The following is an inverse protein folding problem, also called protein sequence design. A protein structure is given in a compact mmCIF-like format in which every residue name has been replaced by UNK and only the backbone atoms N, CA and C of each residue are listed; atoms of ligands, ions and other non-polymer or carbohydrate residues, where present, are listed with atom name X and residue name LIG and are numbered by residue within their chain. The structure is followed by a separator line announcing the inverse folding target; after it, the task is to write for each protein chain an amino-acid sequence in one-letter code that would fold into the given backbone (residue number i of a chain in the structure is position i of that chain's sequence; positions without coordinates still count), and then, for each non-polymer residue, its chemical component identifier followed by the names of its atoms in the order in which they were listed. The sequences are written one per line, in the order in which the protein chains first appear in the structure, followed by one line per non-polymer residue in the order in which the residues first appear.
data_IF_341575119534
#
_entry.id   IF_341575119534
#
_cell.length_a   1.000
_cell.length_b   1.000
_cell.length_c   1.000
_cell.angle_alpha   90.00
_cell.angle_beta   90.00
_cell.angle_gamma   90.00
#
_symmetry.space_group_name_H-M   'P 1'
#
loop_
_entity.id
_entity.type
_entity.pdbx_description
1 polymer ?
#
# COMPACT_ATOMS: atom_id res chain seq x y z
N UNK A 1 28.03 -17.23 3.25
CA UNK A 1 26.87 -15.95 3.61
C UNK A 1 26.80 -15.00 2.59
N UNK A 2 25.22 -14.90 2.18
CA UNK A 2 25.21 -14.06 1.06
C UNK A 2 25.03 -12.46 1.77
N UNK A 3 25.87 -11.60 1.06
CA UNK A 3 25.84 -10.08 1.88
C UNK A 3 24.77 -9.03 1.93
N UNK A 4 24.88 -8.28 2.76
CA UNK A 4 24.16 -7.10 3.03
C UNK A 4 22.92 -7.07 1.89
N UNK A 5 23.73 -6.96 0.43
CA UNK A 5 23.14 -6.33 -0.47
C UNK A 5 21.64 -7.71 -1.40
N UNK A 6 21.76 -8.77 -0.74
CA UNK A 6 20.99 -9.59 -1.66
C UNK A 6 19.61 -9.64 -1.22
N UNK A 7 19.40 -8.44 -0.12
CA UNK A 7 17.88 -8.04 -0.32
C UNK A 7 17.34 -6.60 -0.91
N UNK A 8 18.44 -6.07 -1.40
CA UNK A 8 18.44 -4.81 -2.16
C UNK A 8 17.61 -5.00 -3.50
N UNK A 9 16.70 -3.99 -3.42
CA UNK A 9 15.72 -4.37 -4.46
C UNK A 9 15.55 -2.51 -5.30
N UNK A 10 15.96 -2.96 -6.34
CA UNK A 10 15.89 -1.54 -7.49
C UNK A 10 14.09 -1.74 -8.55
N UNK A 11 13.78 -1.09 -8.84
CA UNK A 11 12.11 -0.77 -9.21
C UNK A 11 11.82 0.44 -9.59
N UNK A 12 11.46 0.95 -11.09
CA UNK A 12 10.46 2.02 -10.53
C UNK A 12 11.76 3.38 -10.67
N UNK A 13 13.12 3.37 -10.57
CA UNK A 13 13.94 4.37 -10.45
C UNK A 13 14.33 4.41 -9.04
N UNK A 14 13.76 3.54 -7.83
CA UNK A 14 13.66 3.09 -6.94
C UNK A 14 14.76 2.34 -6.06
N UNK A 15 15.49 2.56 -5.10
CA UNK A 15 16.48 1.55 -4.30
C UNK A 15 16.10 1.56 -2.73
N UNK A 16 15.83 0.57 -2.52
CA UNK A 16 15.68 0.13 -1.26
C UNK A 16 16.36 -1.07 -0.65
N UNK A 17 16.85 -1.07 0.47
CA UNK A 17 17.81 -1.62 1.87
C UNK A 17 16.98 -3.22 1.23
N UNK A 18 15.82 -3.28 1.07
CA UNK A 18 15.50 -5.18 1.16
C UNK A 18 13.90 -4.62 0.77
N UNK A 19 13.07 -5.51 0.39
CA UNK A 19 11.81 -5.79 0.01
C UNK A 19 10.63 -4.69 0.90
N UNK A 20 10.71 -4.98 2.16
CA UNK A 20 9.59 -4.57 3.37
C UNK A 20 9.54 -3.41 3.26
N UNK A 21 8.04 -3.04 3.21
CA UNK A 21 7.69 -1.28 3.16
C UNK A 21 6.78 -1.07 4.12
N UNK A 22 6.39 0.08 5.03
CA UNK A 22 5.58 0.14 5.88
C UNK A 22 4.46 0.41 4.84
N UNK A 23 2.99 -0.41 5.32
CA UNK A 23 1.75 0.00 4.36
C UNK A 23 1.01 1.11 4.70
N UNK A 24 0.30 1.93 4.07
CA UNK A 24 -0.23 3.19 4.04
C UNK A 24 -1.72 3.18 4.78
N UNK A 25 -2.06 3.57 5.46
CA UNK A 25 -3.15 3.78 6.75
C UNK A 25 -2.65 3.05 8.02
N UNK A 26 -1.54 2.78 8.23
CA UNK A 26 -0.92 2.13 9.57
C UNK A 26 0.65 2.88 10.44
N UNK A 27 0.28 3.32 10.97
CA UNK A 27 1.07 4.31 12.00
C UNK A 27 1.84 5.47 11.08
N UNK A 28 2.13 5.70 9.69
CA UNK A 28 2.78 6.66 9.24
C UNK A 28 2.36 8.29 9.34
N UNK A 29 1.85 8.46 10.68
CA UNK A 29 0.84 9.93 10.82
C UNK A 29 2.00 11.05 11.79
N UNK A 30 3.50 10.44 11.86
CA UNK A 30 4.58 11.58 12.09
C UNK A 30 6.14 11.06 11.56
N UNK A 31 6.84 11.92 11.30
CA UNK A 31 8.36 12.29 11.48
C UNK A 31 8.79 11.04 12.90
N UNK A 32 8.49 11.09 13.65
CA UNK A 32 9.22 10.56 14.65
C UNK A 32 8.91 8.85 14.72
N UNK A 33 7.11 8.64 14.35
CA UNK A 33 6.75 7.34 14.02
C UNK A 33 7.52 6.68 12.39
N UNK A 34 7.72 7.73 11.69
CA UNK A 34 7.96 6.78 10.24
C UNK A 34 9.89 6.65 10.41
N UNK A 35 10.50 7.49 11.67
CA UNK A 35 11.70 7.22 12.12
C UNK A 35 11.84 6.14 12.54
N UNK A 36 11.25 5.75 14.11
CA UNK A 36 11.55 4.54 14.34
C UNK A 36 11.17 3.20 13.55
N UNK A 37 10.02 3.22 12.67
CA UNK A 37 9.54 2.04 12.11
C UNK A 37 11.14 1.76 10.83
N UNK A 38 11.35 2.82 9.99
CA UNK A 38 12.63 3.20 9.59
C UNK A 38 13.87 2.31 10.21
N UNK A 39 14.49 2.67 11.74
CA UNK A 39 15.05 1.93 12.22
C UNK A 39 15.36 0.28 12.61
N UNK A 40 13.58 -0.23 13.03
CA UNK A 40 13.05 -1.58 13.03
C UNK A 40 13.13 -1.97 11.63
N UNK A 41 13.68 -1.82 10.44
CA UNK A 41 14.25 -2.29 9.52
C UNK A 41 13.68 -2.49 8.25
N UNK A 42 12.24 -1.76 8.25
CA UNK A 42 11.99 -1.35 7.00
C UNK A 42 12.43 -0.28 6.32
N UNK A 43 12.57 -1.46 4.57
CA UNK A 43 12.99 -0.85 3.73
C UNK A 43 12.87 0.51 3.16
N UNK A 44 11.25 0.92 2.80
CA UNK A 44 10.55 1.51 2.95
C UNK A 44 9.58 2.40 3.61
N UNK A 45 9.25 3.40 3.62
CA UNK A 45 7.81 4.15 4.31
C UNK A 45 6.65 4.41 3.27
N UNK A 46 5.43 4.33 3.81
CA UNK A 46 3.95 4.86 2.93
C UNK A 46 4.07 5.30 4.25
N UNK A 47 3.39 7.36 3.88
CA UNK A 47 3.06 7.48 4.83
C UNK A 47 1.41 7.42 4.96
N UNK A 48 0.38 7.45 5.83
CA UNK A 48 -0.89 7.45 6.05
C UNK A 48 -1.35 8.24 4.58
N UNK A 49 -2.77 8.22 4.10
CA UNK A 49 -2.99 8.88 3.55
C UNK A 49 -3.16 10.42 3.23
N UNK A 50 -2.98 11.06 2.63
CA UNK A 50 -3.23 12.48 3.48
C UNK A 50 -4.24 13.39 2.04
N UNK A 51 -4.83 14.06 2.51
CA UNK A 51 -6.24 14.95 1.93
C UNK A 51 -5.33 16.09 1.41
N UNK A 52 -6.86 17.09 1.22
CA UNK A 52 -6.27 18.59 0.99
C UNK A 52 -6.33 19.30 2.31
N UNK A 53 -7.65 18.62 2.77
CA UNK A 53 -8.21 19.34 3.94
C UNK A 53 -7.78 18.28 5.45
N UNK A 54 -8.18 18.35 6.59
CA UNK A 54 -8.01 17.37 7.73
C UNK A 54 -9.21 17.07 7.98
N UNK A 55 -9.19 15.46 7.60
CA UNK A 55 -10.74 14.56 8.39
C UNK A 55 -10.70 13.99 9.57
N UNK A 56 -11.48 14.15 10.33
CA UNK A 56 -11.28 13.72 11.50
C UNK A 56 -11.65 12.28 11.69
N UNK A 57 -12.32 11.40 10.39
CA UNK A 57 -12.57 9.99 10.58
C UNK A 57 -14.05 10.11 10.82
N UNK A 58 -14.49 8.13 11.26
CA UNK A 58 -15.59 7.80 11.81
C UNK A 58 -16.02 7.73 13.18
N UNK A 59 -16.79 7.70 13.81
CA UNK A 59 -16.82 7.70 15.69
C UNK A 59 -16.70 5.96 16.18
N UNK A 60 -15.97 5.58 17.30
CA UNK A 60 -16.00 4.47 17.32
C UNK A 60 -16.70 3.33 17.36
N UNK A 61 -16.53 2.56 17.23
CA UNK A 61 -15.61 1.00 16.88
C UNK A 61 -15.51 1.55 15.49
N UNK A 62 -14.26 1.78 15.12
CA UNK A 62 -13.62 1.88 13.96
C UNK A 62 -12.37 0.83 13.19
N UNK A 63 -12.54 0.02 14.35
CA UNK A 63 -11.23 -1.00 13.46
C UNK A 63 -11.80 -2.50 14.87
N UNK A 64 -11.83 -3.29 14.16
CA UNK A 64 -12.52 -4.41 15.29
C UNK A 64 -11.69 -5.93 14.47
N UNK A 65 -11.21 -6.88 15.58
CA UNK A 65 -10.53 -8.35 15.23
C UNK A 65 -11.33 -9.15 14.52
N UNK A 66 -11.31 -9.90 13.86
CA UNK A 66 -12.03 -10.94 13.31
C UNK A 66 -11.01 -12.51 13.71
N UNK A 67 -11.26 -13.76 13.64
CA UNK A 67 -10.78 -14.78 14.28
C UNK A 67 -9.28 -14.84 13.04
N UNK A 68 -8.40 -15.35 13.47
CA UNK A 68 -7.50 -16.08 12.38
C UNK A 68 -6.55 -14.93 11.97
N UNK A 69 -6.73 -13.70 12.61
CA UNK A 69 -5.48 -12.63 12.58
C UNK A 69 -6.30 -11.39 10.97
N UNK A 70 -7.62 -11.53 11.44
CA UNK A 70 -7.71 -10.12 10.28
C UNK A 70 -8.46 -9.54 11.02
N UNK A 71 -8.97 -8.21 10.41
CA UNK A 71 -9.62 -7.24 10.81
C UNK A 71 -10.08 -6.69 9.82
N UNK A 72 -12.08 -5.89 10.41
CA UNK A 72 -12.50 -4.89 9.58
C UNK A 72 -12.23 -3.52 9.99
N UNK A 73 -12.17 -2.69 9.24
CA UNK A 73 -11.57 -1.07 9.64
C UNK A 73 -12.69 -0.61 8.82
N UNK A 74 -13.34 0.62 9.43
CA UNK A 74 -14.02 2.26 8.70
C UNK A 74 -12.99 3.07 9.89
N UNK A 75 -11.82 3.30 9.45
CA UNK A 75 -11.22 4.44 9.95
C UNK A 75 -11.95 6.16 9.62
N UNK A 76 -12.12 5.80 8.40
CA UNK A 76 -12.64 7.14 7.80
C UNK A 76 -11.60 8.09 7.43
N UNK A 77 -10.84 7.50 6.85
CA UNK A 77 -9.47 8.53 6.47
C UNK A 77 -8.81 9.31 7.35
N UNK A 78 -8.85 9.72 8.48
CA UNK A 78 -8.57 9.95 9.39
C UNK A 78 -7.42 11.09 9.43
N UNK A 79 -7.01 12.19 8.60
CA UNK A 79 -5.02 12.64 8.43
C UNK A 79 -5.65 14.00 8.72
N UNK A 80 -4.22 14.78 9.18
CA UNK A 80 -4.13 16.09 9.54
C UNK A 80 -4.58 17.31 8.33
N UNK A 81 -4.47 16.50 7.00
CA UNK A 81 -4.11 17.50 6.02
C UNK A 81 -2.61 17.35 5.16
N UNK A 82 -2.64 17.71 3.86
CA UNK A 82 -0.99 17.53 3.70
C UNK A 82 -0.29 18.60 4.14
N UNK A 83 -0.73 20.13 4.08
CA UNK A 83 0.12 20.78 4.70
C UNK A 83 0.57 20.67 6.19
N UNK A 84 -0.30 20.05 7.20
CA UNK A 84 0.24 20.26 8.34
C UNK A 84 1.34 18.42 8.31
N UNK A 85 1.18 17.53 7.88
CA UNK A 85 2.09 16.36 7.25
C UNK A 85 3.09 17.29 6.71
N UNK A 86 3.07 18.22 5.46
CA UNK A 86 4.14 18.49 4.81
C UNK A 86 5.08 19.37 6.04
N UNK A 87 4.76 19.98 6.98
CA UNK A 87 5.29 20.75 7.69
C UNK A 87 6.14 19.74 8.88
N UNK A 88 5.37 18.71 9.21
CA UNK A 88 5.99 17.54 10.14
C UNK A 88 7.11 17.21 9.51
N UNK A 89 7.66 16.64 8.16
CA UNK A 89 8.37 16.14 7.31
C UNK A 89 9.21 16.72 6.77
N UNK A 90 9.35 18.15 7.33
CA UNK A 90 10.44 18.65 6.55
C UNK A 90 12.05 18.62 6.84
N UNK A 91 12.13 17.83 7.93
CA UNK A 91 13.53 17.61 8.20
C UNK A 91 13.74 15.95 7.76
N UNK A 92 12.97 15.19 6.77
CA UNK A 92 12.86 13.87 6.70
C UNK A 92 14.10 13.51 6.05
N UNK A 93 14.57 12.38 6.56
CA UNK A 93 15.90 11.81 6.13
C UNK A 93 15.83 10.08 5.71
N UNK A 94 14.52 10.34 5.75
CA UNK A 94 13.83 8.09 6.17
C UNK A 94 13.07 8.26 4.53
N UNK A 95 13.71 7.11 3.58
CA UNK A 95 12.90 6.78 2.67
C UNK A 95 11.40 6.95 2.11
N UNK A 96 10.91 8.21 2.17
CA UNK A 96 9.35 7.99 2.20
C UNK A 96 8.53 8.13 1.20
N UNK A 97 7.68 7.53 0.88
CA UNK A 97 6.67 7.74 -0.60
C UNK A 97 5.07 8.25 0.44
N UNK A 98 4.73 9.23 0.05
CA UNK A 98 3.53 9.90 0.44
C UNK A 98 2.00 9.42 -0.16
N UNK A 99 1.44 8.86 0.77
CA UNK A 99 0.10 8.24 0.11
C UNK A 99 -0.90 9.94 0.28
N UNK A 100 -1.71 10.04 -1.05
CA UNK A 100 -2.69 11.17 -1.52
C UNK A 100 -3.73 10.61 -1.52
N UNK A 101 -5.09 10.90 -1.15
CA UNK A 101 -5.95 10.25 -1.20
C UNK A 101 -6.94 12.07 -1.58
N UNK A 102 -8.26 11.73 -2.75
CA UNK A 102 -8.68 12.87 -3.33
C UNK A 102 -9.86 12.55 -3.68
N UNK A 103 -11.06 13.05 -3.95
CA UNK A 103 -12.45 12.78 -5.10
C UNK A 103 -12.47 13.35 -6.35
N UNK A 104 -11.42 14.08 -6.61
CA UNK A 104 -11.12 14.98 -7.72
C UNK A 104 -9.52 15.18 -8.62
N UNK A 105 -9.10 14.68 -9.65
CA UNK A 105 -8.19 14.44 -10.06
C UNK A 105 -7.58 16.14 -9.12
N UNK A 106 -8.38 17.31 -8.97
CA UNK A 106 -7.57 18.18 -9.02
C UNK A 106 -7.08 18.18 -7.46
N UNK A 107 -7.41 17.64 -6.99
CA UNK A 107 -7.11 17.56 -5.70
C UNK A 107 -5.77 17.09 -5.15
N UNK A 108 -5.36 15.77 -6.13
CA UNK A 108 -4.53 15.03 -6.79
C UNK A 108 -3.09 16.21 -6.90
N UNK A 109 -3.60 16.57 -8.16
CA UNK A 109 -2.28 17.56 -8.86
C UNK A 109 -2.22 18.96 -7.78
N UNK A 110 -3.38 19.61 -6.72
CA UNK A 110 -3.25 20.55 -6.22
C UNK A 110 -1.81 19.59 -4.65
N UNK A 111 -2.28 18.78 -4.18
CA UNK A 111 -1.31 17.96 -3.38
C UNK A 111 -0.07 18.10 -3.89
N UNK A 112 0.16 17.18 -5.14
CA UNK A 112 1.55 16.81 -5.57
C UNK A 112 2.30 18.07 -5.97
N UNK A 113 2.21 19.05 -6.78
CA UNK A 113 2.68 19.58 -7.16
C UNK A 113 3.48 20.81 -5.49
N UNK A 114 2.27 20.76 -4.63
CA UNK A 114 3.02 21.10 -3.53
C UNK A 114 3.98 20.20 -2.82
N UNK A 115 3.85 19.06 -2.63
CA UNK A 115 4.88 18.19 -2.10
C UNK A 115 6.05 17.75 -2.84
N UNK A 116 6.06 17.99 -4.19
CA UNK A 116 7.09 17.46 -4.97
C UNK A 116 8.42 17.90 -4.68
N UNK A 117 8.46 19.59 -3.80
CA UNK A 117 9.72 20.11 -3.45
C UNK A 117 10.33 19.69 -2.27
N UNK A 118 9.45 18.96 -1.11
CA UNK A 118 9.97 17.73 -0.51
C UNK A 118 11.12 16.74 -0.57
N UNK A 119 12.28 16.30 0.44
CA UNK A 119 12.91 15.31 0.17
C UNK A 119 11.55 13.83 0.52
N UNK A 120 11.28 13.43 -0.52
CA UNK A 120 10.35 12.43 -0.81
C UNK A 120 10.97 11.62 -1.90
N UNK A 121 10.80 10.43 -1.48
CA UNK A 121 10.65 9.21 -2.70
C UNK A 121 9.50 9.44 -3.89
N UNK A 122 8.75 9.53 -3.60
CA UNK A 122 7.75 9.59 -4.74
C UNK A 122 5.92 9.47 -3.84
N UNK A 123 5.18 9.07 -5.11
CA UNK A 123 3.52 9.16 -4.37
C UNK A 123 3.21 7.69 -4.31
N UNK A 124 2.42 7.48 -3.57
CA UNK A 124 1.04 6.56 -3.59
C UNK A 124 -0.67 6.91 -4.00
N UNK A 125 -1.04 7.12 -5.17
CA UNK A 125 -1.92 7.50 -5.32
C UNK A 125 -3.40 6.54 -4.73
N UNK A 126 -4.29 6.82 -3.65
CA UNK A 126 -5.18 6.27 -3.31
C UNK A 126 -6.21 6.30 -3.66
N UNK A 127 -6.81 5.27 -4.36
CA UNK A 127 -8.53 5.31 -4.66
C UNK A 127 -9.53 4.71 -4.40
N UNK A 128 -9.10 4.79 -3.41
CA UNK A 128 -10.00 4.04 -2.45
C UNK A 128 -11.35 5.15 -1.22
N UNK A 129 -11.08 6.72 -2.11
CA UNK A 129 -11.79 7.65 -1.57
C UNK A 129 -13.30 7.92 -2.11
N UNK A 130 -14.37 7.57 -1.30
CA UNK A 130 -16.08 7.84 -1.47
C UNK A 130 -16.12 8.72 -3.12
N UNK A 131 -16.52 8.13 -3.93
CA UNK A 131 -16.82 9.05 -5.43
C UNK A 131 -18.39 10.37 -4.81
N UNK A 132 -17.64 11.43 -4.52
CA UNK A 132 -18.56 12.44 -4.91
C UNK A 132 -19.64 12.64 -5.36
N UNK A 133 -20.14 11.95 -6.13
CA UNK A 133 -21.45 12.17 -7.50
C UNK A 133 -21.67 10.82 -7.33
N UNK A 134 -21.31 9.55 -6.38
CA UNK A 134 -22.33 8.39 -7.11
C UNK A 134 -22.14 7.93 -5.41
N UNK A 135 -22.96 7.70 -4.11
CA UNK A 135 -23.06 7.46 -3.29
C UNK A 135 -22.89 6.01 -3.15
N UNK A 136 -21.59 5.57 -2.53
CA UNK A 136 -21.65 4.14 -2.14
C UNK A 136 -20.04 3.62 -3.17
N UNK A 137 -20.09 4.68 -4.36
CA UNK A 137 -18.78 4.21 -4.92
C UNK A 137 -17.55 4.76 -4.72
N UNK A 138 -16.35 4.63 -4.80
CA UNK A 138 -14.89 4.52 -4.60
C UNK A 138 -14.26 5.33 -6.10
N UNK A 139 -13.79 6.24 -5.87
CA UNK A 139 -12.99 7.01 -7.07
C UNK A 139 -12.50 5.70 -7.91
N UNK A 140 -12.32 4.94 -7.75
CA UNK A 140 -11.76 3.40 -8.66
C UNK A 140 -12.69 2.20 -9.47
N UNK A 141 -13.70 3.30 -8.84
CA UNK A 141 -14.89 2.35 -9.19
C UNK A 141 -14.98 3.24 -10.92
N UNK A 142 -14.39 4.58 -11.26
CA UNK A 142 -14.60 5.04 -12.53
C UNK A 142 -13.41 5.06 -13.24
N UNK A 143 -13.12 3.98 -14.22
CA UNK A 143 -11.70 4.21 -15.37
C UNK A 143 -10.92 5.45 -15.85
N UNK A 144 -12.17 6.34 -16.41
CA UNK A 144 -12.32 7.35 -17.07
C UNK A 144 -12.11 8.32 -15.80
N UNK A 145 -12.20 8.31 -14.48
CA UNK A 145 -11.87 9.56 -13.57
C UNK A 145 -10.43 8.75 -12.79
N UNK A 146 -9.82 7.35 -12.73
CA UNK A 146 -8.70 7.13 -13.11
C UNK A 146 -7.72 7.34 -13.50
N UNK A 147 -7.91 7.12 -15.31
CA UNK A 147 -7.36 7.60 -16.08
C UNK A 147 -6.78 9.14 -15.89
N UNK A 148 -7.91 10.05 -15.87
CA UNK A 148 -7.84 11.45 -15.64
C UNK A 148 -6.73 11.94 -14.77
N UNK A 149 -7.06 10.82 -13.76
CA UNK A 149 -5.79 11.42 -12.31
C UNK A 149 -4.67 10.45 -12.78
N UNK A 150 -4.37 9.57 -13.23
CA UNK A 150 -2.93 8.99 -13.25
C UNK A 150 -1.91 9.74 -14.22
N UNK A 151 -2.93 10.64 -15.70
CA UNK A 151 -2.49 11.58 -16.36
C UNK A 151 -2.13 12.40 -15.93
N UNK A 152 -2.68 13.39 -15.00
CA UNK A 152 -2.84 14.63 -14.59
C UNK A 152 -1.64 14.17 -13.37
N UNK A 153 -1.56 13.15 -12.72
CA UNK A 153 -0.14 13.17 -11.75
C UNK A 153 0.86 12.92 -12.60
N UNK A 154 0.66 12.56 -13.43
CA UNK A 154 2.56 12.11 -14.07
C UNK A 154 2.63 13.35 -14.82
N UNK A 155 2.07 14.12 -15.53
CA UNK A 155 2.58 15.75 -15.78
C UNK A 155 2.70 16.61 -15.21
N UNK A 156 2.39 16.54 -13.56
CA UNK A 156 2.66 17.55 -12.57
C UNK A 156 3.56 16.99 -11.43
N UNK A 157 4.73 16.04 -11.79
CA UNK A 157 5.88 15.25 -10.96
C UNK A 157 6.11 14.55 -12.05
N UNK A 158 7.83 15.12 -11.89
CA UNK A 158 9.11 13.92 -12.49
C UNK A 158 9.07 12.58 -11.42
N UNK A 159 8.64 12.89 -10.10
CA UNK A 159 8.97 11.49 -9.11
C UNK A 159 7.77 10.28 -9.46
N UNK A 160 8.87 9.54 -9.25
CA UNK A 160 7.64 7.98 -9.01
C UNK A 160 6.85 8.15 -8.64
N UNK A 161 5.30 7.14 -8.84
CA UNK A 161 4.37 7.87 -8.69
C UNK A 161 3.93 6.24 -8.45
N UNK A 162 2.67 5.57 -7.61
CA UNK A 162 2.46 4.07 -7.80
C UNK A 162 0.41 4.56 -7.22
N UNK A 163 0.02 3.73 -8.22
CA UNK A 163 -1.56 3.48 -7.83
C UNK A 163 -1.91 2.46 -6.71
N UNK A 164 -2.56 2.57 -5.92
CA UNK A 164 -3.01 1.89 -4.79
C UNK A 164 -4.26 1.51 -5.70
N UNK A 165 -4.38 0.43 -5.69
CA UNK A 165 -5.55 -0.66 -6.27
C UNK A 165 -6.46 -1.40 -5.29
N UNK A 166 -7.62 -1.38 -5.32
CA UNK A 166 -8.53 -2.05 -4.60
C UNK A 166 -9.46 -3.09 -5.52
N UNK A 167 -9.60 -4.43 -4.81
CA UNK A 167 -10.75 -5.26 -5.91
C UNK A 167 -12.36 -4.71 -5.24
N UNK A 168 -12.60 -4.26 -6.44
CA UNK A 168 -13.89 -3.52 -6.33
C UNK A 168 -14.96 -3.77 -7.36
N UNK A 169 -15.41 -3.58 -8.21
CA UNK A 169 -16.45 -3.17 -9.40
C UNK A 169 -15.84 -3.57 -10.35
N UNK A 170 -14.87 -2.99 -10.23
CA UNK A 170 -13.90 -2.54 -12.01
C UNK A 170 -12.77 -4.03 -11.55
N UNK A 171 -12.32 -4.38 -12.67
CA UNK A 171 -11.66 -5.72 -12.54
C UNK A 171 -10.00 -4.92 -12.57
N UNK A 172 -9.18 -5.26 -11.68
CA UNK A 172 -8.37 -4.96 -11.10
C UNK A 172 -7.28 -5.01 -12.27
N UNK A 173 -7.17 -5.64 -13.37
CA UNK A 173 -6.58 -5.88 -14.30
C UNK A 173 -7.14 -4.32 -15.32
N UNK A 174 -7.53 -4.19 -15.49
CA UNK A 174 -8.60 -3.13 -16.32
C UNK A 174 -7.66 -1.81 -15.87
N UNK A 175 -8.01 -1.56 -14.23
CA UNK A 175 -7.03 -0.57 -13.41
C UNK A 175 -5.65 -0.40 -13.24
N UNK A 176 -5.61 -1.59 -13.71
CA UNK A 176 -3.71 -1.12 -13.62
C UNK A 176 -2.96 -1.65 -15.16
N UNK A 177 -3.88 -2.06 -16.24
CA UNK A 177 -3.97 -1.01 -17.61
C UNK A 177 -3.94 0.40 -17.57
N UNK A 178 -5.09 0.75 -17.28
CA UNK A 178 -4.98 2.49 -17.26
C UNK A 178 -3.58 3.11 -16.54
N UNK A 179 -3.21 2.59 -15.24
CA UNK A 179 -2.24 3.18 -14.35
C UNK A 179 -0.41 2.60 -15.29
N UNK A 180 -0.55 1.71 -16.07
CA UNK A 180 0.82 1.41 -17.25
C UNK A 180 0.25 2.31 -18.37
N UNK A 181 -0.43 2.41 -19.02
CA UNK A 181 -0.88 3.61 -20.09
C UNK A 181 -0.47 5.06 -19.76
N UNK A 182 -1.00 5.00 -18.91
CA UNK A 182 -0.67 6.51 -18.25
C UNK A 182 0.52 6.91 -17.50
N UNK A 183 1.67 5.91 -17.66
CA UNK A 183 2.96 5.80 -17.23
C UNK A 183 3.14 5.70 -15.55
N UNK A 184 2.05 5.37 -14.85
CA UNK A 184 2.24 5.32 -13.51
C UNK A 184 3.40 4.39 -13.27
N UNK A 185 4.92 4.55 -12.19
CA UNK A 185 5.49 3.74 -12.10
C UNK A 185 5.80 2.69 -11.87
N UNK A 186 4.05 2.09 -11.02
CA UNK A 186 3.93 0.72 -10.54
C UNK A 186 2.39 1.01 -10.23
N UNK A 187 2.02 -0.20 -9.74
CA UNK A 187 0.91 -0.24 -9.23
C UNK A 187 1.17 -0.72 -7.63
N UNK A 188 0.44 -0.89 -6.31
CA UNK A 188 0.32 -1.42 -5.40
C UNK A 188 -1.23 -2.17 -5.23
N UNK A 189 -0.87 -3.52 -5.05
CA UNK A 189 -2.35 -4.51 -4.93
C UNK A 189 -2.22 -5.50 -3.78
N UNK A 190 -3.31 -5.24 -2.48
CA UNK A 190 -4.12 -4.72 -2.95
C UNK A 190 -4.68 -3.81 -1.58
N UNK A 191 -5.56 -2.99 -1.75
CA UNK A 191 -6.00 -2.50 -0.48
C UNK A 191 -7.34 -3.55 0.14
N UNK A 192 -7.63 -2.70 1.29
CA UNK A 192 -8.89 -3.89 2.00
C UNK A 192 -10.10 -3.89 1.12
N UNK A 193 -10.69 -5.14 1.29
CA UNK A 193 -11.67 -5.75 0.75
C UNK A 193 -13.56 -4.97 1.16
N UNK A 194 -14.21 -4.90 0.42
CA UNK A 194 -15.15 -4.58 1.37
C UNK A 194 -16.04 -5.69 2.20
N UNK A 195 -16.24 -5.36 3.42
CA UNK A 195 -17.04 -6.37 4.40
C UNK A 195 -17.52 -5.62 5.53
N UNK A 196 -18.41 -6.29 5.71
CA UNK A 196 -18.97 -6.09 7.39
C UNK A 196 -19.03 -7.42 8.20
N UNK A 197 -19.61 -6.88 9.47
CA UNK A 197 -19.89 -7.34 10.65
C UNK A 197 -20.90 -7.25 11.35
N UNK A 198 -21.81 -8.01 11.90
CA UNK A 198 -23.05 -8.13 13.00
C UNK A 198 -22.57 -8.91 14.32
N UNK A 199 -23.15 -7.84 15.18
CA UNK A 199 -23.40 -8.46 16.40
C UNK A 199 -24.73 -9.28 16.50
N UNK A 200 -24.56 -10.88 16.04
CA UNK A 200 -25.69 -11.78 16.35
C UNK A 200 -26.77 -11.31 17.43
N UNK A 201 -26.03 -10.87 19.03
CA UNK A 201 -26.78 -10.59 19.97
C UNK A 201 -27.88 -9.15 19.88
N UNK A 202 -27.49 -8.01 19.44
CA UNK A 202 -28.28 -7.31 18.74
C UNK A 202 -28.76 -6.57 17.91
N UNK A 203 -28.05 -7.66 16.74
CA UNK A 203 -28.96 -7.24 15.09
C UNK A 203 -28.58 -6.42 14.89
N UNK A 204 -27.42 -5.16 15.22
CA UNK A 204 -26.11 -4.30 14.67
C UNK A 204 -25.36 -4.25 14.33
N UNK A 205 -24.71 -3.91 12.95
CA UNK A 205 -23.23 -3.93 12.91
C UNK A 205 -22.43 -3.41 14.02
N UNK A 206 -21.49 -3.98 13.60
CA UNK A 206 -20.05 -3.85 14.99
C UNK A 206 -19.37 -2.52 15.06
N UNK A 207 -18.85 -2.28 13.41
CA UNK A 207 -18.59 -0.96 12.92
C UNK A 207 -19.58 0.11 13.01
N UNK A 208 -19.40 1.61 13.52
CA UNK A 208 -20.17 2.93 13.54
C UNK A 208 -20.28 2.79 12.11
N UNK A 209 -19.68 2.53 11.94
CA UNK A 209 -19.92 3.20 9.57
C UNK A 209 -20.55 1.91 9.11
N UNK A 210 -20.85 0.76 9.65
CA UNK A 210 -21.49 -0.23 9.29
C UNK A 210 -20.93 -1.40 8.56
N UNK A 211 -20.59 -0.84 7.25
CA UNK A 211 -19.70 -1.55 6.26
C UNK A 211 -17.55 -0.60 6.71
N UNK A 212 -16.95 -1.70 6.07
CA UNK A 212 -15.39 -1.57 6.46
C UNK A 212 -14.52 -2.29 5.57
N UNK A 213 -13.88 -1.87 6.14
CA UNK A 213 -12.21 -3.15 4.82
C UNK A 213 -11.56 -3.88 5.32
N UNK A 214 -12.06 -5.04 4.77
CA UNK A 214 -11.33 -6.25 5.62
C UNK A 214 -10.04 -6.47 5.08
N UNK A 215 -9.11 -6.72 6.21
CA UNK A 215 -7.20 -6.43 5.96
C UNK A 215 -7.31 -8.23 6.63
N UNK A 216 -5.90 -8.18 6.88
CA UNK A 216 -4.86 -9.86 7.71
C UNK A 216 -5.05 -11.24 6.37
N UNK A 217 -4.56 -12.08 7.37
CA UNK A 217 -4.93 -13.04 6.75
C UNK A 217 -6.14 -13.59 5.24
N UNK A 218 -7.35 -13.14 5.75
CA UNK A 218 -8.46 -13.61 5.06
C UNK A 218 -8.11 -12.86 3.47
N UNK A 219 -7.69 -12.07 3.59
CA UNK A 219 -7.41 -11.30 1.96
C UNK A 219 -6.27 -12.00 1.21
N UNK A 220 -5.14 -12.36 1.93
CA UNK A 220 -4.11 -13.25 1.24
C UNK A 220 -3.93 -13.46 -0.02
N UNK A 221 -5.26 -14.62 -0.26
CA UNK A 221 -4.88 -15.33 -1.18
C UNK A 221 -5.32 -14.23 -1.94
N UNK A 222 -6.36 -13.59 -2.25
CA UNK A 222 -7.02 -12.68 -3.44
C UNK A 222 -5.73 -11.71 -4.05
N UNK A 223 -4.99 -11.20 -2.94
CA UNK A 223 -4.03 -10.03 -2.86
C UNK A 223 -2.80 -10.99 -3.54
N UNK A 224 -2.62 -12.00 -3.86
CA UNK A 224 -1.53 -12.89 -4.09
C UNK A 224 -2.02 -13.22 -5.64
N UNK A 225 -3.14 -13.56 -6.33
CA UNK A 225 -3.62 -13.77 -7.44
C UNK A 225 -4.07 -12.43 -8.05
N UNK A 226 -3.83 -11.16 -7.50
CA UNK A 226 -4.05 -10.39 -8.17
C UNK A 226 -2.53 -10.02 -8.52
N UNK A 227 -1.57 -9.46 -7.75
CA UNK A 227 -0.28 -9.57 -7.77
C UNK A 227 -0.24 -10.13 -9.26
N UNK A 228 -0.10 -11.48 -8.93
CA UNK A 228 0.54 -12.74 -10.09
C UNK A 228 -0.30 -12.18 -11.67
N UNK A 229 -1.71 -12.00 -11.47
CA UNK A 229 -2.23 -11.70 -12.77
C UNK A 229 -1.66 -10.28 -13.34
N UNK A 230 -1.77 -9.15 -12.34
CA UNK A 230 -1.33 -7.86 -12.82
C UNK A 230 0.33 -8.23 -13.37
N UNK A 231 1.82 -8.54 -12.51
CA UNK A 231 2.85 -9.20 -12.58
C UNK A 231 3.00 -9.90 -14.41
N UNK A 232 2.16 -11.05 -14.45
CA UNK A 232 2.37 -11.82 -15.33
C UNK A 232 1.63 -11.59 -16.88
N UNK A 233 0.52 -10.62 -16.68
CA UNK A 233 -0.03 -9.85 -18.14
C UNK A 233 0.22 -8.70 -18.22
N UNK A 234 0.87 -7.77 -17.89
CA UNK A 234 1.00 -6.59 -17.94
C UNK A 234 2.22 -6.11 -17.38
N UNK A 235 3.10 -6.49 -17.08
CA UNK A 235 4.86 -6.37 -16.96
C UNK A 235 4.88 -5.26 -16.20
N UNK A 236 3.51 -4.42 -15.36
CA UNK A 236 4.17 -3.43 -14.30
C UNK A 236 4.73 -3.38 -13.18
N UNK A 237 5.69 -2.80 -12.81
CA UNK A 237 6.15 -3.31 -11.30
C UNK A 237 4.99 -3.19 -10.45
N UNK A 238 5.01 -4.23 -9.67
CA UNK A 238 4.08 -4.40 -8.66
C UNK A 238 4.48 -4.36 -7.52
N UNK A 239 3.49 -3.78 -6.21
CA UNK A 239 3.88 -3.89 -5.09
C UNK A 239 3.04 -4.42 -4.07
N UNK A 240 3.43 -5.83 -3.50
CA UNK A 240 2.36 -6.31 -2.52
C UNK A 240 1.75 -6.18 -1.70
N UNK A 241 0.52 -6.54 -1.48
CA UNK A 241 -0.54 -5.41 -0.24
C UNK A 241 -1.56 -6.44 -0.14
N UNK A 242 -1.24 -6.97 1.48
CA UNK A 242 -2.33 -7.94 1.88
C UNK A 242 -1.85 -9.20 2.71
N UNK A 243 -2.41 -8.98 3.81
CA UNK A 243 -2.23 -10.14 4.80
C UNK A 243 -0.36 -10.83 5.24
N UNK A 244 0.41 -10.11 4.96
CA UNK A 244 1.69 -10.45 5.22
C UNK A 244 1.83 -10.00 6.58
N UNK A 245 2.15 -11.57 7.44
CA UNK A 245 2.81 -11.80 8.87
C UNK A 245 4.17 -12.17 8.93
N UNK A 246 4.28 -13.40 7.87
CA UNK A 246 5.82 -14.17 8.01
C UNK A 246 6.74 -14.18 7.03
N UNK A 247 7.94 -13.95 6.94
CA UNK A 247 8.88 -14.17 5.85
C UNK A 247 8.10 -14.73 4.52
N UNK A 248 7.45 -15.83 4.83
CA UNK A 248 7.18 -17.11 3.98
C UNK A 248 5.69 -16.35 3.10
N UNK A 249 4.68 -15.72 3.51
CA UNK A 249 3.63 -14.75 3.26
C UNK A 249 4.60 -13.79 2.24
N UNK A 250 5.56 -12.77 2.85
CA UNK A 250 6.53 -11.83 1.69
C UNK A 250 6.96 -12.78 0.55
N UNK A 251 7.57 -13.92 0.96
CA UNK A 251 8.22 -14.95 -0.49
C UNK A 251 7.29 -15.07 -1.29
N UNK A 252 6.03 -15.86 -0.97
CA UNK A 252 4.96 -15.68 -1.79
C UNK A 252 4.52 -14.33 -2.22
N UNK A 253 4.61 -13.39 -2.39
CA UNK A 253 4.13 -12.41 -3.20
C UNK A 253 5.03 -11.89 -3.96
N UNK A 254 6.67 -11.88 -3.97
CA UNK A 254 7.47 -11.98 -4.28
C UNK A 254 7.62 -13.02 -5.57
N UNK A 255 7.66 -14.06 -5.17
CA UNK A 255 7.02 -15.34 -6.37
C UNK A 255 6.47 -15.09 -7.03
N UNK A 256 5.27 -14.80 -6.74
CA UNK A 256 4.04 -14.25 -7.50
C UNK A 256 4.12 -12.45 -8.75
N UNK A 257 5.50 -12.30 -8.60
CA UNK A 257 5.66 -11.21 -9.12
C UNK A 257 6.12 -9.80 -8.62
N UNK A 258 5.55 -9.85 -6.72
CA UNK A 258 5.83 -8.63 -6.60
C UNK A 258 7.06 -7.77 -6.28
N UNK A 259 7.43 -7.05 -6.88
CA UNK A 259 9.15 -6.29 -6.32
C UNK A 259 9.39 -5.68 -5.45
N UNK A 260 8.40 -5.27 -4.21
CA UNK A 260 8.75 -5.42 -3.14
C UNK A 260 7.35 -5.43 -2.20
N UNK A 261 7.35 -5.77 -0.98
CA UNK A 261 6.00 -5.77 -0.32
C UNK A 261 5.59 -4.75 0.98
N UNK A 262 4.12 -4.58 0.80
CA UNK A 262 3.72 -3.70 1.71
C UNK A 262 2.99 -4.14 3.05
N UNK A 263 3.40 -3.92 4.65
CA UNK A 263 2.97 -4.51 5.58
C UNK A 263 1.61 -3.62 6.07
N UNK A 264 0.98 -3.59 6.95
CA UNK A 264 0.00 -3.00 7.66
C UNK A 264 -0.26 -3.74 8.73
N UNK A 265 -1.61 -4.89 8.41
CA UNK A 265 -1.99 -5.44 9.46
C UNK A 265 -1.00 -6.42 10.37
N UNK A 266 -0.20 -7.05 9.22
CA UNK A 266 0.85 -7.54 10.40
C UNK A 266 1.76 -7.01 11.80
N UNK A 267 2.16 -5.76 11.38
CA UNK A 267 2.67 -4.57 12.54
C UNK A 267 1.71 -4.86 13.93
N UNK A 268 0.09 -4.92 13.49
CA UNK A 268 -0.98 -5.12 14.94
C UNK A 268 -1.03 -6.35 15.35
N UNK A 269 -0.14 -7.53 15.04
CA UNK A 269 -0.01 -8.89 15.97
C UNK A 269 1.68 -8.87 16.23
N UNK A 270 2.65 -8.26 15.31
CA UNK A 270 4.25 -8.76 15.74
C UNK A 270 5.07 -7.37 16.46
N UNK A 271 4.33 -6.11 16.71
CA UNK A 271 4.85 -4.90 16.48
C UNK A 271 5.72 -4.79 15.01
N UNK A 272 6.68 -3.53 15.36
CA UNK A 272 7.29 -2.84 14.61
C UNK A 272 8.67 -3.70 14.06
N UNK A 273 8.89 -5.02 15.28
CA UNK A 273 10.13 -5.42 14.59
C UNK A 273 9.93 -7.08 13.51
N UNK A 274 8.46 -6.44 12.94
CA UNK A 274 7.99 -7.67 11.37
C UNK A 274 8.74 -7.30 10.58
N UNK A 275 9.50 -6.22 10.51
CA UNK A 275 9.95 -5.71 9.36
C UNK A 275 11.38 -6.45 9.71
N UNK A 276 12.32 -6.21 10.26
CA UNK A 276 13.48 -7.16 10.90
C UNK A 276 13.33 -8.69 10.43
N UNK A 277 12.30 -9.73 11.45
CA UNK A 277 11.86 -10.61 10.97
C UNK A 277 11.64 -11.16 9.57
N UNK A 278 11.15 -10.39 8.90
CA UNK A 278 10.66 -10.80 7.66
C UNK A 278 11.45 -10.69 6.46
N UNK A 279 13.07 -9.03 6.78
CA UNK A 279 13.56 -9.42 6.04
C UNK A 279 15.10 -10.93 6.48
N UNK A 280 14.88 -10.92 7.51
CA UNK A 280 16.42 -11.96 7.92
C UNK A 280 15.49 -13.01 7.11
N UNK A 281 14.19 -13.24 7.72
CA UNK A 281 13.32 -15.00 7.05
C UNK A 281 13.86 -14.90 5.44
N UNK A 282 13.79 -13.60 4.46
CA UNK A 282 14.23 -13.75 3.21
C UNK A 282 15.28 -14.32 2.81
N UNK A 283 15.99 -13.52 3.34
CA UNK A 283 17.54 -13.94 3.66
C UNK A 283 18.08 -14.77 3.64
N UNK A 284 17.24 -15.67 4.87
CA UNK A 284 17.43 -16.98 5.20
C UNK A 284 16.81 -18.08 3.74
N UNK A 285 15.56 -17.71 3.69
CA UNK A 285 15.06 -18.90 2.47
C UNK A 285 16.06 -18.21 0.64
N UNK A 286 16.77 -17.00 0.39
CA UNK A 286 17.53 -17.50 -0.31
C UNK A 286 19.30 -18.01 -0.10
N UNK A 287 19.37 -17.79 0.90
CA UNK A 287 20.54 -18.84 1.22
C UNK A 287 20.07 -20.32 1.02
N UNK A 288 19.13 -20.70 1.58
CA UNK A 288 18.80 -22.27 1.38
C UNK A 288 18.47 -22.81 0.37
N UNK A 289 18.24 -21.83 -0.82
CA UNK A 289 17.61 -22.09 -2.55
C UNK A 289 18.76 -21.95 -3.06
N UNK A 290 19.68 -21.35 -2.68
CA UNK A 290 20.86 -21.14 -3.54
C UNK A 290 20.76 -19.65 -4.53
N UNK A 291 19.50 -19.04 -4.11
CA UNK A 291 20.17 -17.47 -4.69
C UNK A 291 20.35 -16.48 -4.40
N UNK A 292 21.27 -15.89 -5.48
CA UNK A 292 22.13 -14.12 -4.97
C UNK A 292 21.45 -13.06 -4.43
N UNK A 293 20.05 -12.71 -4.88
CA UNK A 293 19.52 -11.98 -4.60
C UNK A 293 17.97 -12.11 -4.52
N UNK A 294 17.26 -10.92 -3.88
CA UNK A 294 15.82 -11.72 -4.12
C UNK A 294 15.32 -11.13 -5.25
N UNK A 295 15.96 -10.60 -6.31
CA UNK A 295 15.63 -10.16 -8.07
C UNK A 295 15.36 -11.48 -8.59
N UNK A 296 16.04 -12.59 -7.92
CA UNK A 296 16.00 -13.83 -8.84
C UNK A 296 15.11 -14.69 -8.24
N UNK A 297 14.52 -14.54 -7.22
CA UNK A 297 12.67 -14.71 -6.99
C UNK A 297 11.41 -14.01 -7.22
N UNK A 298 11.64 -13.31 -7.71
CA UNK A 298 10.86 -12.19 -7.94
C UNK A 298 9.81 -12.90 -9.65
N UNK A 299 8.42 -13.47 -9.34
CA UNK A 299 8.23 -14.04 -10.51
C UNK A 299 8.45 -15.39 -10.79
N UNK A 300 8.95 -15.87 -10.27
CA UNK A 300 9.34 -17.78 -10.41
C UNK A 300 8.11 -18.26 -10.34
N UNK A 301 7.20 -18.15 -10.15
CA UNK A 301 5.63 -18.83 -9.97
C UNK A 301 5.15 -18.43 -11.52
N UNK A 302 5.50 -17.55 -12.22
CA UNK A 302 5.22 -17.07 -13.65
C UNK A 302 5.41 -18.33 -14.66
N UNK A 303 6.72 -19.65 -14.70
CA UNK A 303 7.27 -20.36 -15.25
C UNK A 303 6.24 -21.42 -15.29
N UNK A 304 5.20 -21.62 -14.84
CA UNK A 304 4.23 -22.52 -14.27
C UNK A 304 2.87 -22.22 -14.97
#
# INVERSE_FOLDING_TARGET
MIGSESLTVKFAELEFRNPTMLASGFLGISQKFLDRIYRSGAGCLVSKSLSNSPIEGYRNPTVIELDGKSYINAVGLANPGFEAFAREIQANKSPLILSLVGSHQKDFVHMVKRLDKLNILGFEINLSCPHVKKMGMEVGDDLEMVRSIVRQVRVNTPKPFFIKLGVGNIDILKLAEVARDEKASGVTAINTIRAMAINVQTGSPILSNGIGGLSGRSIKPVAIRCVYEISKKLGIPVIGCGGIFTWEDAVEFLLAGASAVQIGSGIGNKGIGVFKSISRGIRNYLENKGFRNVRDIVGLAHRY
#
